data_IF_598198482348
#
_entry.id   IF_598198482348
#
_cell.length_a   1.000
_cell.length_b   1.000
_cell.length_c   1.000
_cell.angle_alpha   90.00
_cell.angle_beta   90.00
_cell.angle_gamma   90.00
#
_symmetry.space_group_name_H-M   'P 1'
#
loop_
_entity.id
_entity.type
_entity.pdbx_description
1 polymer ?
#
# COMPACT_ATOMS: atom_id res chain seq x y z
N UNK A 1 -24.08 15.86 8.12
CA UNK A 1 -25.48 14.61 8.43
C UNK A 1 -24.07 13.70 8.57
N UNK A 2 -23.87 12.77 9.29
CA UNK A 2 -22.67 12.08 8.86
C UNK A 2 -23.57 10.86 7.95
N UNK A 3 -22.62 10.25 7.27
CA UNK A 3 -23.64 9.37 5.98
C UNK A 3 -23.62 8.13 6.29
N UNK A 4 -24.38 7.63 5.59
CA UNK A 4 -24.99 5.78 6.05
C UNK A 4 -23.80 4.76 5.33
N UNK A 5 -23.94 4.16 6.18
CA UNK A 5 -22.69 2.63 5.53
C UNK A 5 -23.45 2.47 4.44
N UNK A 6 -24.31 2.61 3.62
CA UNK A 6 -25.14 2.53 2.28
C UNK A 6 -24.48 3.33 1.30
N UNK A 7 -24.57 4.56 1.72
CA UNK A 7 -23.89 5.48 1.06
C UNK A 7 -22.99 5.77 1.05
N UNK A 8 -21.44 4.98 2.16
CA UNK A 8 -20.18 5.54 1.86
C UNK A 8 -20.08 3.94 0.66
N UNK A 9 -20.60 2.98 1.10
CA UNK A 9 -20.22 2.33 -0.19
C UNK A 9 -20.73 2.01 -1.43
N UNK A 10 -21.50 2.95 -1.40
CA UNK A 10 -21.72 3.60 -2.99
C UNK A 10 -21.05 4.58 -3.74
N UNK A 11 -20.30 5.37 -2.86
CA UNK A 11 -19.45 6.25 -2.86
C UNK A 11 -18.27 5.75 -3.29
N UNK A 12 -17.36 4.90 -2.69
CA UNK A 12 -16.08 4.02 -2.40
C UNK A 12 -16.74 2.90 -3.99
N UNK A 13 -17.68 2.38 -4.25
CA UNK A 13 -17.44 1.73 -5.62
C UNK A 13 -17.75 2.92 -7.05
N UNK A 14 -18.31 3.77 -6.71
CA UNK A 14 -17.87 5.11 -7.85
C UNK A 14 -16.43 5.55 -8.11
N UNK A 15 -16.19 5.44 -7.02
CA UNK A 15 -14.60 6.13 -6.90
C UNK A 15 -13.80 4.82 -7.33
N UNK A 16 -13.91 3.79 -7.24
CA UNK A 16 -13.09 2.32 -7.54
C UNK A 16 -13.66 2.17 -9.16
N UNK A 17 -14.16 2.89 -9.79
CA UNK A 17 -14.83 2.21 -11.24
C UNK A 17 -16.00 1.51 -11.29
N UNK A 18 -17.09 1.66 -9.90
CA UNK A 18 -17.93 0.69 -9.91
C UNK A 18 -17.49 -0.71 -9.76
N UNK A 19 -16.43 -0.79 -8.62
CA UNK A 19 -16.21 -2.20 -7.93
C UNK A 19 -17.78 -2.69 -7.58
N UNK A 20 -17.18 -4.16 -7.69
CA UNK A 20 -18.73 -4.79 -7.04
C UNK A 20 -18.13 -5.09 -5.84
N UNK A 21 -18.77 -4.82 -4.39
CA UNK A 21 -19.04 -4.71 -2.97
C UNK A 21 -19.56 -6.20 -2.36
N UNK A 22 -18.48 -7.17 -2.47
CA UNK A 22 -18.78 -9.07 -1.90
C UNK A 22 -17.44 -9.46 -1.11
N UNK A 23 -17.95 -10.42 -0.19
CA UNK A 23 -17.34 -11.25 0.26
C UNK A 23 -16.48 -10.19 1.61
N UNK A 24 -15.08 -10.23 1.22
CA UNK A 24 -13.87 -10.33 1.95
C UNK A 24 -14.06 -8.58 1.68
N UNK A 25 -14.76 -7.97 0.68
CA UNK A 25 -14.53 -6.62 0.32
C UNK A 25 -15.48 -5.83 0.89
N UNK A 26 -16.43 -6.15 1.32
CA UNK A 26 -17.72 -5.67 1.76
C UNK A 26 -17.70 -5.59 3.13
N UNK A 27 -16.71 -6.92 4.33
CA UNK A 27 -16.30 -7.07 5.27
C UNK A 27 -15.17 -5.92 5.83
N UNK A 28 -14.20 -5.71 4.80
CA UNK A 28 -13.66 -4.57 5.16
C UNK A 28 -14.13 -3.43 5.34
N UNK A 29 -14.84 -3.03 4.14
CA UNK A 29 -15.64 -2.00 3.96
C UNK A 29 -16.74 -0.97 5.20
N UNK A 30 -17.20 -2.44 5.95
CA UNK A 30 -17.54 -2.14 7.03
C UNK A 30 -16.99 -1.81 8.27
N UNK A 31 -15.85 -2.69 8.49
CA UNK A 31 -14.72 -2.22 9.03
C UNK A 31 -13.68 -0.82 9.12
N UNK A 32 -13.78 -0.59 7.75
CA UNK A 32 -13.01 0.71 7.92
C UNK A 32 -13.85 1.90 7.81
N UNK A 33 -15.64 1.72 7.74
CA UNK A 33 -16.84 3.08 8.01
C UNK A 33 -16.80 3.07 9.47
N UNK A 34 -16.64 2.10 10.35
CA UNK A 34 -16.83 2.33 11.48
C UNK A 34 -15.37 2.96 11.92
N UNK A 35 -14.60 1.88 11.33
CA UNK A 35 -13.16 3.05 12.01
C UNK A 35 -12.90 4.87 11.30
N UNK A 36 -13.35 4.92 10.54
CA UNK A 36 -13.77 6.07 9.38
C UNK A 36 -14.94 7.41 10.81
N UNK A 37 -15.82 6.72 10.87
CA UNK A 37 -16.78 7.06 11.98
C UNK A 37 -15.93 7.84 13.37
N UNK A 38 -15.01 6.70 13.96
CA UNK A 38 -14.43 6.79 15.70
C UNK A 38 -13.40 8.25 14.98
N UNK A 39 -12.86 8.03 14.02
CA UNK A 39 -11.24 9.05 13.67
C UNK A 39 -12.46 10.45 13.46
N UNK A 40 -13.54 10.50 12.45
CA UNK A 40 -14.61 11.56 12.58
C UNK A 40 -14.73 12.43 13.80
N UNK A 41 -15.20 11.10 14.42
CA UNK A 41 -15.70 11.77 16.09
C UNK A 41 -15.15 12.35 16.75
N UNK A 42 -13.36 11.91 16.67
CA UNK A 42 -11.92 12.45 17.22
C UNK A 42 -11.57 13.53 16.63
N UNK A 43 -11.93 14.16 15.37
CA UNK A 43 -11.76 15.16 14.49
C UNK A 43 -10.06 14.91 13.80
N UNK A 44 -9.96 13.67 13.73
CA UNK A 44 -8.99 12.87 13.28
C UNK A 44 -9.05 12.98 11.61
N UNK A 45 -8.30 13.75 10.69
CA UNK A 45 -8.26 13.68 9.77
C UNK A 45 -7.77 12.63 8.20
N UNK A 46 -7.91 12.40 6.89
CA UNK A 46 -7.31 11.48 6.74
C UNK A 46 -5.74 11.73 6.65
N UNK A 47 -5.12 13.44 6.22
CA UNK A 47 -3.54 13.25 6.08
C UNK A 47 -3.14 13.23 7.39
N UNK A 48 -3.77 13.24 8.57
CA UNK A 48 -3.06 12.84 9.84
C UNK A 48 -3.00 11.11 9.32
N UNK A 49 -3.66 10.26 9.18
CA UNK A 49 -3.73 8.93 8.96
C UNK A 49 -2.32 8.97 8.21
N UNK A 50 -2.34 9.15 7.13
CA UNK A 50 -1.00 9.31 6.45
C UNK A 50 0.05 9.81 6.68
N UNK A 51 -0.09 10.40 7.71
CA UNK A 51 1.77 10.91 8.28
C UNK A 51 1.84 9.83 9.61
N UNK A 52 1.03 9.74 10.20
CA UNK A 52 1.01 8.71 11.27
C UNK A 52 1.65 7.15 10.51
N UNK A 53 1.03 7.22 9.29
CA UNK A 53 1.66 5.80 8.94
C UNK A 53 2.79 6.02 8.38
N UNK A 54 3.37 7.08 8.26
CA UNK A 54 4.70 7.54 7.62
C UNK A 54 5.55 7.49 9.00
N UNK A 55 4.67 7.95 9.56
CA UNK A 55 5.90 7.93 10.63
C UNK A 55 6.17 6.75 11.81
N UNK A 56 5.32 5.86 11.36
CA UNK A 56 5.56 4.54 11.90
C UNK A 56 6.22 3.67 10.91
N UNK A 57 6.51 3.59 9.64
CA UNK A 57 6.95 3.51 8.58
C UNK A 57 8.85 3.86 8.79
N UNK A 58 8.55 5.12 9.38
CA UNK A 58 10.03 5.44 9.86
C UNK A 58 10.46 4.95 10.82
N UNK A 59 9.56 4.65 12.15
CA UNK A 59 9.96 3.98 13.24
C UNK A 59 10.73 2.55 12.65
N UNK A 60 9.67 1.95 11.99
CA UNK A 60 10.07 0.44 11.54
C UNK A 60 11.19 0.36 11.32
N UNK A 61 11.53 1.29 10.34
CA UNK A 61 12.69 1.13 9.52
C UNK A 61 14.19 1.23 10.46
N UNK A 62 13.68 2.18 11.77
CA UNK A 62 15.48 2.32 12.39
C UNK A 62 14.87 1.28 13.75
N UNK A 63 13.75 0.64 13.75
CA UNK A 63 13.97 -0.23 14.71
C UNK A 63 14.93 -1.09 14.99
N UNK A 64 15.66 -1.53 16.21
CA UNK A 64 16.47 -2.62 16.35
C UNK A 64 16.10 -3.91 16.69
N UNK A 65 14.79 -3.71 17.00
CA UNK A 65 13.80 -5.34 17.56
C UNK A 65 13.01 -5.70 16.35
N UNK A 66 13.73 -6.60 15.95
CA UNK A 66 12.50 -7.54 13.99
C UNK A 66 11.32 -7.36 15.12
N UNK A 67 10.87 -7.60 16.40
CA UNK A 67 9.32 -8.05 16.48
C UNK A 67 8.52 -6.73 16.69
N UNK A 68 9.40 -5.30 17.39
CA UNK A 68 8.64 -4.22 17.10
C UNK A 68 8.34 -3.64 15.78
N UNK A 69 9.63 -4.00 14.53
CA UNK A 69 9.64 -3.78 13.55
C UNK A 69 8.61 -4.50 13.03
N UNK A 70 8.01 -5.95 13.45
CA UNK A 70 6.63 -6.00 12.62
C UNK A 70 5.56 -5.52 13.10
N UNK A 71 5.47 -5.20 14.34
CA UNK A 71 3.86 -4.59 14.72
C UNK A 71 4.39 -3.36 13.89
N UNK A 72 5.23 -2.66 13.80
CA UNK A 72 5.09 -0.81 13.66
C UNK A 72 5.10 -1.05 12.02
N UNK A 73 4.85 -2.30 10.82
CA UNK A 73 4.80 -2.58 9.45
C UNK A 73 3.36 -2.83 9.87
N UNK A 74 2.43 -3.39 10.86
CA UNK A 74 0.89 -3.69 10.50
C UNK A 74 0.42 -2.37 10.62
N UNK A 75 0.48 -1.14 11.47
CA UNK A 75 0.25 -0.31 11.89
C UNK A 75 -0.51 0.69 10.60
N UNK A 76 0.97 1.03 9.44
CA UNK A 76 1.00 2.04 8.59
C UNK A 76 -0.43 1.54 7.54
N UNK A 77 0.08 -0.12 7.40
CA UNK A 77 -1.03 -0.59 6.30
C UNK A 77 -2.67 -0.61 6.81
N UNK A 78 -3.08 -0.55 8.05
CA UNK A 78 -4.12 -0.39 8.67
C UNK A 78 -4.73 1.13 8.19
N UNK A 79 -3.67 2.03 8.27
CA UNK A 79 -3.77 3.67 8.36
C UNK A 79 -4.50 4.04 7.27
N UNK A 80 -3.52 3.27 6.24
CA UNK A 80 -3.89 3.33 5.15
C UNK A 80 -4.65 3.05 4.28
N UNK A 81 -5.32 1.90 4.41
CA UNK A 81 -6.56 1.31 4.47
C UNK A 81 -7.83 1.78 4.98
N UNK A 82 -7.97 2.87 5.94
CA UNK A 82 -8.86 3.37 6.63
C UNK A 82 -8.85 5.19 5.71
N UNK A 83 -7.83 5.56 5.70
CA UNK A 83 -7.57 6.62 5.06
C UNK A 83 -8.19 7.64 4.00
N UNK A 84 -8.61 6.81 3.07
CA UNK A 84 -9.52 6.63 2.23
C UNK A 84 -10.85 6.66 2.45
N UNK A 85 -11.42 6.03 3.54
CA UNK A 85 -12.75 5.78 4.17
C UNK A 85 -12.85 6.94 4.71
N UNK A 86 -11.89 6.97 5.74
CA UNK A 86 -12.09 8.56 6.46
C UNK A 86 -12.37 9.76 5.40
N UNK A 87 -11.74 9.71 4.56
CA UNK A 87 -11.59 10.94 3.31
C UNK A 87 -13.40 11.07 2.94
N UNK A 88 -14.01 9.90 2.75
CA UNK A 88 -15.48 9.51 1.67
C UNK A 88 -16.08 10.42 3.03
N UNK A 89 -15.98 9.95 4.26
CA UNK A 89 -16.85 10.07 5.73
C UNK A 89 -16.79 11.36 5.73
N UNK A 90 -15.35 12.10 5.84
CA UNK A 90 -15.60 13.54 5.88
C UNK A 90 -15.76 14.16 4.93
N UNK A 91 -16.08 13.84 3.63
CA UNK A 91 -16.30 14.61 2.51
C UNK A 91 -15.07 15.29 2.13
N UNK A 92 -13.89 14.93 2.79
CA UNK A 92 -12.49 15.42 2.61
C UNK A 92 -11.56 14.71 1.31
N UNK A 93 -12.30 13.76 0.23
CA UNK A 93 -11.56 13.47 -0.79
C UNK A 93 -11.32 14.41 -1.79
N UNK A 94 -9.38 15.45 -1.75
CA UNK A 94 -8.94 16.31 -2.34
C UNK A 94 -8.38 15.59 -3.35
N UNK A 95 -7.64 16.09 -4.14
CA UNK A 95 -6.35 16.02 -4.82
C UNK A 95 -4.68 15.81 -4.28
N UNK A 96 -4.64 16.93 -3.60
CA UNK A 96 -3.69 17.03 -2.77
C UNK A 96 -3.23 15.73 -1.63
N UNK A 97 -4.73 15.35 -1.16
CA UNK A 97 -4.58 14.11 0.06
C UNK A 97 -4.32 12.74 -0.51
N UNK A 98 -4.63 12.49 -2.12
CA UNK A 98 -4.37 11.63 -2.74
C UNK A 98 -2.84 11.36 -3.25
N UNK A 99 -2.39 12.83 -3.72
CA UNK A 99 -0.79 12.51 -3.97
C UNK A 99 0.00 12.64 -2.87
N UNK A 100 0.02 13.48 -1.61
CA UNK A 100 0.12 12.87 -0.24
C UNK A 100 0.22 11.68 0.07
N UNK A 101 -0.90 10.90 0.15
CA UNK A 101 -0.73 9.26 0.04
C UNK A 101 -0.03 8.35 -0.51
N UNK A 102 -0.10 8.86 -2.07
CA UNK A 102 0.94 7.94 -2.84
C UNK A 102 2.27 8.47 -2.45
N UNK A 103 2.72 9.81 -2.43
CA UNK A 103 4.35 9.37 -1.98
C UNK A 103 4.05 9.08 -0.74
N UNK A 104 3.24 8.88 -0.10
CA UNK A 104 3.91 8.49 1.43
C UNK A 104 4.19 7.23 1.51
N UNK A 105 2.96 6.42 0.55
CA UNK A 105 3.38 5.30 -0.25
C UNK A 105 4.94 4.55 -0.22
N UNK A 106 5.28 5.37 -1.50
CA UNK A 106 6.27 4.67 -1.87
C UNK A 106 7.62 5.28 -0.91
N UNK A 107 7.64 6.11 0.07
CA UNK A 107 8.52 6.37 0.85
C UNK A 107 8.43 5.35 1.82
N UNK A 108 7.30 4.93 2.36
CA UNK A 108 7.61 3.39 3.20
C UNK A 108 7.48 2.55 2.84
N UNK A 109 7.23 2.31 1.79
CA UNK A 109 8.35 0.67 0.84
C UNK A 109 9.51 0.79 0.31
N UNK A 110 10.18 2.01 0.70
CA UNK A 110 11.66 2.54 1.02
C UNK A 110 12.39 1.73 2.13
N UNK A 111 11.02 2.38 2.93
CA UNK A 111 11.95 2.44 4.11
C UNK A 111 11.78 1.07 4.58
N UNK A 112 10.70 0.24 3.87
CA UNK A 112 10.38 -1.36 4.35
C UNK A 112 11.61 -2.13 3.80
N UNK A 113 12.58 -1.61 2.95
CA UNK A 113 13.16 -2.35 2.00
C UNK A 113 14.84 -1.57 2.43
N UNK A 114 14.67 -0.96 3.20
CA UNK A 114 15.84 -0.13 3.95
C UNK A 114 15.89 -1.34 5.43
N UNK A 115 15.08 -1.74 6.13
CA UNK A 115 14.81 -2.34 7.13
C UNK A 115 14.86 -3.46 6.28
N UNK A 116 15.52 -4.38 5.56
CA UNK A 116 15.04 -5.74 4.73
C UNK A 116 16.83 -5.90 4.60
N UNK A 117 17.46 -4.33 3.90
CA UNK A 117 18.86 -4.60 3.81
C UNK A 117 19.39 -4.50 5.24
N UNK A 118 19.24 -3.85 5.85
CA UNK A 118 19.94 -3.64 7.45
C UNK A 118 19.34 -5.64 8.27
N UNK A 119 18.63 -6.00 7.61
CA UNK A 119 18.40 -7.85 8.15
C UNK A 119 18.97 -8.37 7.09
N UNK A 120 19.83 -8.03 6.15
CA UNK A 120 20.70 -8.88 5.27
C UNK A 120 20.50 -9.23 3.83
N UNK A 121 18.88 -8.32 3.47
CA UNK A 121 19.19 -8.52 2.08
C UNK A 121 20.12 -7.14 1.79
N UNK A 122 20.79 -7.92 0.58
CA UNK A 122 21.59 -7.43 -0.37
C UNK A 122 21.07 -5.93 -0.48
N UNK A 123 21.58 -4.84 -0.40
CA UNK A 123 21.39 -3.33 -0.70
C UNK A 123 21.14 -3.29 -2.41
N UNK A 124 22.03 -3.76 -3.25
CA UNK A 124 21.17 -3.90 -5.04
C UNK A 124 20.47 -4.40 -5.44
N UNK A 125 19.17 -5.62 -4.64
CA UNK A 125 19.25 -6.10 -4.52
C UNK A 125 17.72 -5.42 -4.05
N UNK A 126 17.79 -5.05 -2.76
CA UNK A 126 16.24 -3.96 -2.14
C UNK A 126 16.38 -3.04 -2.79
N UNK A 127 16.89 -1.98 -3.38
CA UNK A 127 17.15 -1.07 -4.46
C UNK A 127 16.14 -1.29 -5.94
N UNK A 128 16.46 -2.43 -6.48
CA UNK A 128 16.37 -2.94 -7.71
C UNK A 128 14.80 -3.54 -7.07
N UNK A 129 14.53 -4.50 -6.10
CA UNK A 129 12.86 -4.57 -5.71
C UNK A 129 12.20 -2.74 -5.61
N UNK A 130 12.73 -2.76 -4.60
CA UNK A 130 12.28 -0.58 -4.84
C UNK A 130 11.98 0.12 -6.48
N UNK A 131 12.82 -0.55 -6.71
CA UNK A 131 12.48 0.74 -7.95
C UNK A 131 12.33 -0.18 -9.25
N UNK A 132 11.93 -1.30 -9.17
CA UNK A 132 10.95 -1.97 -9.92
C UNK A 132 9.73 -1.37 -9.85
N UNK A 133 9.06 -1.70 -8.31
CA UNK A 133 8.08 -1.41 -7.87
C UNK A 133 7.31 -0.13 -7.94
N UNK A 134 8.37 1.05 -7.88
CA UNK A 134 8.21 2.47 -7.95
C UNK A 134 7.76 3.07 -9.17
N UNK A 135 8.82 2.50 -10.02
CA UNK A 135 8.38 2.40 -11.96
C UNK A 135 6.91 1.99 -12.18
N UNK A 136 6.69 1.10 -11.61
CA UNK A 136 5.32 0.27 -11.54
C UNK A 136 4.31 0.99 -11.44
N UNK A 137 4.41 1.77 -10.41
CA UNK A 137 3.40 2.81 -9.93
C UNK A 137 3.36 3.78 -10.75
N UNK A 138 4.41 4.52 -11.05
CA UNK A 138 4.99 5.80 -11.88
C UNK A 138 4.28 5.38 -13.07
N UNK A 139 4.36 4.67 -13.93
CA UNK A 139 3.89 3.95 -15.01
C UNK A 139 2.14 4.10 -15.49
N UNK A 140 1.30 3.62 -14.21
CA UNK A 140 0.27 3.79 -13.55
C UNK A 140 -0.23 5.04 -13.64
N UNK A 141 -0.03 5.70 -12.30
CA UNK A 141 -0.02 7.12 -12.25
C UNK A 141 0.32 7.95 -13.76
N UNK A 142 1.19 7.60 -14.93
CA UNK A 142 1.08 8.49 -16.11
C UNK A 142 0.32 8.11 -16.66
N UNK A 143 -0.38 6.90 -16.96
CA UNK A 143 -1.42 6.50 -17.72
C UNK A 143 -2.72 6.88 -17.19
N UNK A 144 -3.02 7.10 -16.24
CA UNK A 144 -3.86 7.55 -15.78
C UNK A 144 -3.80 8.96 -15.77
N UNK A 145 -2.98 10.20 -15.80
CA UNK A 145 -3.15 11.60 -16.49
C UNK A 145 -3.15 11.81 -17.53
N UNK A 146 -2.35 10.80 -18.30
CA UNK A 146 -2.60 10.78 -20.04
C UNK A 146 -4.62 10.26 -20.69
N UNK A 147 -5.18 10.41 -19.46
CA UNK A 147 -6.95 9.75 -19.32
C UNK A 147 -7.54 8.32 -19.64
N UNK A 148 -5.94 7.64 -19.24
CA UNK A 148 -6.29 5.75 -18.97
C UNK A 148 -6.77 5.32 -17.76
N UNK A 149 -7.35 6.21 -17.38
CA UNK A 149 -8.20 5.55 -15.97
C UNK A 149 -8.21 3.84 -15.57
N UNK A 150 -8.27 3.08 -16.43
CA UNK A 150 -8.72 1.63 -16.36
C UNK A 150 -7.38 0.95 -16.70
N UNK A 151 -6.22 1.04 -16.33
CA UNK A 151 -4.93 0.09 -16.16
C UNK A 151 -5.48 -1.08 -15.42
N UNK A 152 -6.52 -1.85 -15.69
CA UNK A 152 -7.13 -2.81 -14.66
C UNK A 152 -6.53 -3.85 -14.48
N UNK A 153 -5.38 -3.88 -14.81
CA UNK A 153 -4.27 -5.16 -14.27
C UNK A 153 -3.91 -5.12 -12.75
N UNK A 154 -4.65 -5.56 -12.03
CA UNK A 154 -4.47 -6.31 -10.78
C UNK A 154 -3.04 -7.19 -10.74
N UNK A 155 -2.06 -7.39 -10.58
CA UNK A 155 -0.78 -7.41 -10.54
C UNK A 155 -0.74 -8.50 -8.84
N UNK A 156 0.26 -9.90 -9.34
CA UNK A 156 0.67 -10.41 -8.12
C UNK A 156 0.86 -9.55 -6.93
N UNK A 157 2.28 -8.85 -7.58
CA UNK A 157 2.75 -8.22 -6.17
C UNK A 157 2.71 -6.21 -5.96
N UNK A 158 1.00 -6.29 -5.84
CA UNK A 158 0.49 -5.12 -4.75
C UNK A 158 0.72 -4.77 -3.88
N UNK A 159 0.84 -3.62 -3.29
CA UNK A 159 1.27 -3.36 -2.40
C UNK A 159 0.92 -4.31 -0.95
N UNK A 160 -0.11 -4.88 -0.87
CA UNK A 160 -0.29 -5.60 0.60
C UNK A 160 0.83 -6.68 0.50
N UNK A 161 1.00 -7.00 -0.78
CA UNK A 161 1.53 -8.18 -1.02
C UNK A 161 3.43 -8.14 -0.94
N UNK A 162 3.68 -6.78 -0.98
CA UNK A 162 4.75 -6.43 -0.81
C UNK A 162 5.24 -5.90 0.44
N UNK A 163 4.01 -5.93 1.31
CA UNK A 163 4.36 -5.58 2.82
C UNK A 163 4.25 -7.51 3.67
N UNK A 164 3.45 -7.88 3.04
CA UNK A 164 3.51 -9.38 3.47
C UNK A 164 4.71 -9.71 3.08
N UNK A 165 5.58 -9.80 2.30
CA UNK A 165 6.66 -9.79 1.89
C UNK A 165 7.87 -9.32 2.92
N UNK A 166 7.64 -8.35 3.07
CA UNK A 166 8.69 -7.67 4.29
C UNK A 166 8.28 -8.41 6.20
N UNK A 167 6.76 -8.87 6.04
CA UNK A 167 6.71 -9.34 7.12
C UNK A 167 7.36 -10.79 7.11
N UNK A 168 7.39 -11.60 6.47
CA UNK A 168 8.14 -12.74 6.07
C UNK A 168 9.70 -12.23 6.06
N UNK A 169 10.61 -11.15 5.68
CA UNK A 169 11.66 -11.43 5.79
C UNK A 169 11.59 -10.99 7.51
N UNK A 170 10.78 -9.87 8.38
CA UNK A 170 11.13 -9.82 9.67
C UNK A 170 11.05 -11.17 10.21
N UNK A 171 10.06 -11.73 10.34
CA UNK A 171 9.44 -13.50 10.72
C UNK A 171 10.89 -14.23 10.44
N UNK A 172 11.72 -14.57 9.27
CA UNK A 172 12.49 -15.09 9.12
C UNK A 172 13.70 -14.96 9.92
N UNK A 173 14.18 -13.36 10.05
CA UNK A 173 15.12 -12.72 10.83
C UNK A 173 15.06 -13.41 12.12
N UNK A 174 13.78 -12.93 12.81
CA UNK A 174 13.26 -13.46 14.29
C UNK A 174 13.75 -14.91 14.55
N UNK A 175 12.99 -16.03 13.64
CA UNK A 175 13.40 -17.57 14.05
C UNK A 175 14.60 -17.98 13.48
N UNK A 176 15.21 -16.93 12.86
CA UNK A 176 16.70 -17.12 12.14
C UNK A 176 16.68 -18.74 11.06
N UNK A 177 15.23 -18.12 10.63
CA UNK A 177 15.44 -19.06 8.97
C UNK A 177 16.60 -18.33 8.37
N UNK A 178 17.21 -19.50 7.84
CA UNK A 178 18.47 -19.28 6.55
C UNK A 178 18.13 -18.73 5.41
N UNK A 179 16.73 -18.91 4.75
CA UNK A 179 16.22 -18.72 3.49
C UNK A 179 15.84 -17.21 2.95
N UNK A 180 16.53 -16.13 3.63
CA UNK A 180 15.97 -15.02 3.10
C UNK A 180 16.45 -14.52 2.20
N UNK A 181 17.53 -14.46 1.71
CA UNK A 181 18.22 -14.33 0.14
C UNK A 181 17.59 -14.99 -0.84
N UNK A 182 17.14 -16.74 -0.77
CA UNK A 182 16.49 -17.06 -1.80
C UNK A 182 15.15 -16.33 -2.06
N UNK A 183 14.41 -16.26 -1.02
CA UNK A 183 13.18 -15.70 -1.14
C UNK A 183 13.16 -14.31 -1.25
N UNK A 184 14.29 -13.50 -0.95
CA UNK A 184 14.33 -12.13 -1.71
C UNK A 184 14.40 -12.67 -3.32
N UNK A 185 15.46 -13.43 -4.01
CA UNK A 185 15.22 -13.28 -5.38
C UNK A 185 14.01 -13.76 -5.94
N UNK A 186 12.99 -14.76 -5.29
CA UNK A 186 11.85 -15.06 -5.64
C UNK A 186 11.07 -14.08 -5.75
N UNK A 187 10.91 -13.20 -4.62
CA UNK A 187 10.19 -11.75 -4.93
C UNK A 187 10.22 -10.73 -5.55
N UNK A 188 11.65 -10.72 -6.56
CA UNK A 188 12.44 -9.44 -7.26
C UNK A 188 11.67 -10.51 -8.78
N UNK A 189 11.89 -11.38 -8.67
CA UNK A 189 11.02 -12.53 -9.54
C UNK A 189 9.53 -12.15 -10.31
N UNK A 190 9.04 -12.20 -9.43
CA UNK A 190 7.76 -11.89 -9.33
C UNK A 190 7.24 -10.39 -9.53
N UNK A 191 7.99 -9.45 -8.55
CA UNK A 191 8.29 -7.67 -9.04
C UNK A 191 8.25 -7.91 -10.23
N UNK A 192 9.36 -8.13 -11.42
CA UNK A 192 9.46 -8.37 -12.61
C UNK A 192 8.41 -8.75 -13.26
N UNK A 193 7.96 -9.76 -13.21
CA UNK A 193 7.06 -10.18 -13.71
C UNK A 193 5.76 -9.24 -13.68
N UNK A 194 5.33 -8.99 -12.58
CA UNK A 194 4.12 -8.15 -12.94
C UNK A 194 4.57 -6.75 -13.01
N UNK A 195 5.12 -6.00 -13.06
CA UNK A 195 5.93 -5.20 -13.91
C UNK A 195 5.65 -5.14 -15.68
N UNK A 196 6.19 -6.30 -16.14
CA UNK A 196 6.22 -7.14 -17.76
C UNK A 196 4.76 -7.01 -17.49
N UNK A 197 3.53 -7.42 -17.11
CA UNK A 197 2.07 -7.41 -17.14
C UNK A 197 1.85 -6.16 -17.39
N UNK A 198 2.20 -4.98 -16.38
CA UNK A 198 1.89 -3.62 -16.40
C UNK A 198 2.22 -3.39 -17.38
N UNK A 199 3.43 -3.17 -18.06
CA UNK A 199 4.02 -2.37 -18.97
C UNK A 199 3.05 -3.08 -20.50
N UNK A 200 2.91 -4.78 -20.76
CA UNK A 200 2.34 -5.62 -21.51
C UNK A 200 0.91 -4.84 -21.95
N UNK A 201 -0.05 -3.94 -20.82
CA UNK A 201 -0.71 -3.84 -21.14
C UNK A 201 -0.88 -2.29 -21.63
N UNK A 202 -0.06 -1.59 -21.05
CA UNK A 202 0.30 0.05 -21.36
C UNK A 202 0.75 0.18 -22.88
N UNK A 203 1.29 -0.93 -23.47
CA UNK A 203 1.95 -0.97 -24.84
C UNK A 203 0.78 -1.26 -25.63
N UNK A 204 -0.47 -1.87 -25.79
CA UNK A 204 -1.25 -2.62 -26.13
C UNK A 204 -2.36 -1.59 -25.73
N UNK A 205 -2.39 -0.59 -24.61
CA UNK A 205 -3.56 0.70 -24.98
C UNK A 205 -3.03 1.92 -25.35
N UNK A 206 -1.54 2.31 -25.69
CA UNK A 206 -0.99 3.09 -26.44
C UNK A 206 -0.95 3.04 -27.85
N UNK A 207 -0.78 1.96 -28.76
CA UNK A 207 -1.13 1.48 -29.87
C UNK A 207 -2.00 1.65 -30.68
#
# INVERSE_FOLDING_TARGET
MAISEREFKDRWSKLHGGAEIKGVVARWLSISFQAARVCTALRISPNVLTLLGLLTAIAMAFSTYAALALLLLVVPLFFDGIDGSVAIVQERDNQLGALLDSLADRISEALWLYMGWRLGIPAWLAMTMWMVAAVQEYARARMASLGHHEIGVVTITERPVRAIFMAFVLIFYIFDIPSLLIMSYVFLILLMWSFGQVMRVIFLKLR
#
